data_IF_281016059241
#
_entry.id   IF_281016059241
#
_cell.length_a   1.000
_cell.length_b   1.000
_cell.length_c   1.000
_cell.angle_alpha   90.00
_cell.angle_beta   90.00
_cell.angle_gamma   90.00
#
_symmetry.space_group_name_H-M   'P 1'
#
loop_
_entity.id
_entity.type
_entity.pdbx_description
1 polymer ?
#
# COMPACT_ATOMS: atom_id res chain seq x y z
N UNK A 1 10.00 -23.21 7.00
CA UNK A 1 9.35 -22.40 6.57
C UNK A 1 8.06 -21.62 7.37
N UNK A 2 7.96 -20.18 7.70
CA UNK A 2 7.00 -19.68 8.68
C UNK A 2 5.68 -19.08 7.69
N UNK A 3 4.79 -19.15 7.56
CA UNK A 3 3.89 -18.71 6.81
C UNK A 3 2.96 -17.50 7.69
N UNK A 4 2.83 -16.08 7.12
CA UNK A 4 2.17 -15.44 7.88
C UNK A 4 0.98 -14.55 7.26
N UNK A 5 0.05 -14.57 8.09
CA UNK A 5 -1.04 -13.47 7.15
C UNK A 5 -2.11 -13.29 8.05
N UNK A 6 -2.57 -11.79 7.75
CA UNK A 6 -3.35 -10.84 8.80
C UNK A 6 -5.06 -11.92 8.80
N UNK A 7 -5.60 -11.64 9.94
CA UNK A 7 -6.43 -12.41 10.23
C UNK A 7 -7.85 -12.44 9.36
N UNK A 8 -8.31 -11.19 8.46
CA UNK A 8 -9.14 -11.11 7.22
C UNK A 8 -8.96 -11.51 6.18
N UNK A 9 -7.75 -12.16 5.76
CA UNK A 9 -7.29 -12.96 5.15
C UNK A 9 -7.99 -13.75 3.91
N UNK A 10 -8.43 -14.48 4.69
CA UNK A 10 -9.47 -15.51 4.21
C UNK A 10 -10.83 -15.25 4.01
N UNK A 11 -11.24 -14.03 4.41
CA UNK A 11 -12.26 -13.52 4.15
C UNK A 11 -12.65 -13.17 2.54
N UNK A 12 -11.48 -12.90 2.00
CA UNK A 12 -11.58 -12.68 0.51
C UNK A 12 -12.20 -13.21 -0.22
N UNK A 13 -13.04 -13.12 -1.26
CA UNK A 13 -13.95 -14.53 -2.00
C UNK A 13 -14.16 -12.83 -3.62
N UNK A 14 -13.86 -13.02 -4.40
CA UNK A 14 -14.56 -12.12 -5.89
C UNK A 14 -15.57 -12.46 -6.38
N UNK A 15 -15.76 -11.23 -6.28
CA UNK A 15 -17.09 -10.98 -6.96
C UNK A 15 -16.91 -11.50 -8.42
N UNK A 16 -16.47 -11.21 -9.12
CA UNK A 16 -16.70 -11.56 -10.45
C UNK A 16 -17.28 -10.46 -11.24
N UNK A 17 -18.41 -10.88 -12.06
CA UNK A 17 -19.10 -9.80 -13.29
C UNK A 17 -19.01 -8.23 -12.26
N UNK A 18 -19.74 -8.61 -10.76
CA UNK A 18 -20.58 -7.46 -9.90
C UNK A 18 -19.27 -6.65 -9.52
N UNK A 19 -17.57 -7.01 -10.01
CA UNK A 19 -16.86 -6.04 -9.82
C UNK A 19 -16.95 -4.54 -10.74
N UNK A 20 -16.82 -3.44 -9.95
CA UNK A 20 -16.94 -1.90 -10.32
C UNK A 20 -16.06 -2.14 -10.95
N UNK A 21 -14.99 -2.68 -10.81
CA UNK A 21 -13.76 -1.65 -11.13
C UNK A 21 -13.05 -2.75 -11.28
N UNK A 22 -12.87 -3.82 -12.35
CA UNK A 22 -12.56 -5.60 -12.72
C UNK A 22 -10.94 -5.27 -12.85
N UNK A 23 -10.14 -6.12 -12.54
CA UNK A 23 -8.35 -6.54 -12.27
C UNK A 23 -8.48 -6.73 -14.00
N UNK A 24 -8.91 -7.37 -14.80
CA UNK A 24 -8.86 -7.71 -16.13
C UNK A 24 -8.76 -6.07 -16.95
N UNK A 25 -8.33 -4.64 -16.44
CA UNK A 25 -8.75 -3.86 -17.15
C UNK A 25 -7.60 -2.71 -16.59
N UNK A 26 -7.22 -1.68 -16.97
CA UNK A 26 -6.63 -0.78 -16.76
C UNK A 26 -4.53 -0.44 -16.77
N UNK A 27 -4.18 -2.05 -16.73
CA UNK A 27 -2.99 -2.53 -16.24
C UNK A 27 -2.36 -3.37 -17.07
N UNK A 28 -1.50 -3.90 -17.48
CA UNK A 28 -0.88 -5.24 -18.30
C UNK A 28 -0.38 -6.52 -16.97
N UNK A 29 -1.24 -7.15 -17.97
CA UNK A 29 -1.11 -8.45 -17.17
C UNK A 29 -0.32 -9.43 -17.60
N UNK A 30 1.30 -9.44 -16.57
CA UNK A 30 1.68 -10.90 -17.38
C UNK A 30 1.58 -11.82 -16.86
N UNK A 31 1.93 -12.81 -17.65
CA UNK A 31 1.32 -14.49 -17.98
C UNK A 31 3.02 -15.22 -17.36
N UNK A 32 2.79 -15.88 -16.74
CA UNK A 32 3.83 -17.05 -15.97
C UNK A 32 4.32 -17.83 -17.48
N UNK A 33 5.29 -18.13 -16.77
CA UNK A 33 5.96 -19.24 -18.13
C UNK A 33 5.54 -20.72 -18.27
N UNK A 34 5.51 -21.48 -16.81
CA UNK A 34 4.13 -22.38 -16.90
C UNK A 34 2.97 -22.45 -17.91
N UNK A 35 2.55 -21.05 -17.60
CA UNK A 35 0.54 -20.76 -18.24
C UNK A 35 1.05 -20.53 -20.09
N UNK A 36 2.18 -19.56 -20.42
CA UNK A 36 2.58 -19.52 -21.49
C UNK A 36 2.60 -21.08 -21.90
N UNK A 37 3.53 -21.91 -21.85
CA UNK A 37 3.54 -22.89 -22.27
C UNK A 37 2.41 -23.85 -22.63
N UNK A 38 1.40 -23.73 -21.57
CA UNK A 38 0.31 -24.14 -21.66
C UNK A 38 -0.59 -23.87 -22.63
N UNK A 39 -0.89 -22.29 -22.95
CA UNK A 39 -1.51 -21.64 -23.73
C UNK A 39 -0.73 -22.17 -25.16
N UNK A 40 0.17 -22.32 -25.48
CA UNK A 40 1.25 -22.53 -26.43
C UNK A 40 0.89 -23.97 -27.01
N UNK A 41 0.09 -24.87 -26.25
CA UNK A 41 -0.21 -26.51 -26.64
C UNK A 41 -1.84 -26.61 -26.67
N UNK A 42 -2.91 -25.17 -26.62
CA UNK A 42 -4.15 -24.95 -26.66
C UNK A 42 -4.68 -24.82 -27.92
N UNK A 43 -5.09 -25.84 -28.50
CA UNK A 43 -5.98 -26.22 -29.33
C UNK A 43 -7.82 -25.60 -29.82
N UNK A 44 -7.95 -25.49 -30.96
CA UNK A 44 -9.53 -25.19 -31.29
C UNK A 44 -9.44 -23.41 -31.37
N UNK A 45 -10.93 -23.32 -31.40
CA UNK A 45 -11.22 -21.68 -31.41
C UNK A 45 -10.62 -20.89 -30.01
N UNK A 46 -10.61 -21.17 -28.80
CA UNK A 46 -9.50 -20.68 -27.53
C UNK A 46 -8.08 -20.60 -28.04
N UNK A 47 -8.01 -22.13 -28.10
CA UNK A 47 -6.38 -21.62 -28.85
C UNK A 47 -5.62 -20.59 -29.56
N UNK A 48 -6.33 -20.28 -31.08
CA UNK A 48 -6.50 -19.72 -31.93
C UNK A 48 -6.42 -18.25 -31.36
N UNK A 49 -7.14 -18.16 -30.20
CA UNK A 49 -7.71 -16.96 -29.32
C UNK A 49 -6.84 -16.16 -28.66
N UNK A 50 -5.78 -17.37 -27.98
CA UNK A 50 -4.79 -17.17 -27.18
C UNK A 50 -3.26 -16.91 -28.28
N UNK A 51 -3.46 -17.34 -29.59
CA UNK A 51 -2.45 -16.81 -30.34
C UNK A 51 -2.52 -15.63 -30.75
N UNK A 52 -3.57 -15.29 -30.84
CA UNK A 52 -3.69 -13.81 -31.23
C UNK A 52 -4.09 -13.16 -29.88
N UNK A 53 -3.90 -13.03 -29.19
CA UNK A 53 -4.50 -12.10 -27.83
C UNK A 53 -3.51 -11.96 -26.65
N UNK A 54 -2.33 -12.88 -26.99
CA UNK A 54 -0.55 -12.83 -26.39
C UNK A 54 0.82 -12.11 -26.72
N UNK A 55 0.77 -11.06 -26.41
CA UNK A 55 2.11 -10.70 -26.75
C UNK A 55 2.87 -11.42 -26.33
N UNK A 56 3.34 -12.68 -27.06
CA UNK A 56 4.59 -13.62 -27.06
C UNK A 56 5.99 -13.15 -26.75
N UNK A 57 6.29 -11.74 -26.87
CA UNK A 57 7.17 -11.39 -26.95
C UNK A 57 7.53 -11.08 -25.75
N UNK A 58 6.85 -10.29 -25.01
CA UNK A 58 6.87 -9.85 -23.01
C UNK A 58 5.90 -10.43 -23.11
N UNK A 59 5.21 -11.74 -23.23
CA UNK A 59 4.67 -12.51 -21.94
C UNK A 59 3.62 -12.04 -21.54
N UNK A 60 3.06 -10.75 -22.13
CA UNK A 60 1.93 -10.34 -21.48
C UNK A 60 0.42 -10.85 -22.04
N UNK A 61 -0.79 -10.27 -21.53
CA UNK A 61 -2.11 -10.60 -22.30
C UNK A 61 -2.38 -9.18 -23.04
N UNK A 62 -2.83 -9.06 -24.68
CA UNK A 62 -3.04 -7.87 -24.70
C UNK A 62 -4.39 -7.11 -24.52
N UNK A 63 -4.25 -6.23 -24.98
CA UNK A 63 -5.76 -5.39 -24.14
C UNK A 63 -5.93 -4.56 -25.46
N UNK A 64 -7.61 -4.34 -25.26
CA UNK A 64 -7.91 -3.54 -26.19
C UNK A 64 -8.81 -2.49 -25.14
N UNK A 65 -8.78 -1.49 -26.12
CA UNK A 65 -9.59 -0.32 -25.32
C UNK A 65 -9.18 -0.25 -23.63
N UNK A 66 -8.23 -0.60 -23.26
CA UNK A 66 -7.54 -0.88 -21.84
C UNK A 66 -8.58 -1.92 -21.27
N UNK A 67 -9.15 -2.91 -21.90
CA UNK A 67 -9.47 -4.28 -21.72
C UNK A 67 -8.98 -5.07 -21.65
N UNK A 68 -8.54 -6.55 -20.82
CA UNK A 68 -7.53 -7.38 -21.36
C UNK A 68 -8.67 -8.09 -22.49
N UNK A 69 -7.81 -8.51 -23.44
CA UNK A 69 -8.44 -9.39 -24.40
C UNK A 69 -9.66 -10.80 -24.64
N UNK A 70 -9.65 -10.98 -22.92
CA UNK A 70 -10.03 -12.40 -22.76
C UNK A 70 -11.52 -11.84 -22.07
N UNK A 71 -11.32 -9.91 -21.18
CA UNK A 71 -12.48 -10.06 -21.10
C UNK A 71 -13.54 -9.88 -21.34
N UNK A 72 -15.16 -10.06 -20.99
CA UNK A 72 -16.01 -10.08 -21.92
C UNK A 72 -16.93 -8.95 -21.68
N UNK A 73 -17.96 -8.75 -22.49
CA UNK A 73 -18.58 -7.38 -21.82
C UNK A 73 -19.89 -7.63 -20.66
N UNK A 74 -19.62 -8.99 -19.96
CA UNK A 74 -20.68 -8.96 -18.89
C UNK A 74 -19.56 -8.89 -17.53
N UNK A 75 -18.19 -8.67 -17.81
CA UNK A 75 -17.22 -8.39 -17.46
C UNK A 75 -16.68 -9.96 -16.55
N UNK A 76 -17.07 -10.17 -17.34
CA UNK A 76 -16.15 -12.38 -16.92
C UNK A 76 -15.34 -12.65 -18.33
N UNK A 77 -14.50 -13.27 -17.32
CA UNK A 77 -12.85 -13.32 -18.11
C UNK A 77 -13.30 -15.02 -18.51
N UNK A 78 -13.23 -15.12 -20.40
CA UNK A 78 -13.43 -16.12 -20.98
C UNK A 78 -12.90 -17.18 -21.29
N UNK A 79 -11.59 -17.21 -21.23
CA UNK A 79 -10.77 -18.66 -20.73
C UNK A 79 -10.92 -19.08 -19.53
N UNK A 80 -11.62 -18.12 -18.28
CA UNK A 80 -12.09 -19.07 -16.93
C UNK A 80 -13.02 -19.95 -17.53
N UNK A 81 -14.13 -19.33 -18.14
CA UNK A 81 -15.42 -19.57 -18.64
C UNK A 81 -15.62 -20.99 -19.39
N UNK A 82 -14.77 -21.06 -20.59
CA UNK A 82 -14.50 -21.85 -21.66
C UNK A 82 -13.34 -22.88 -21.13
N UNK A 83 -12.35 -22.56 -20.41
CA UNK A 83 -10.96 -23.59 -19.97
C UNK A 83 -11.23 -23.90 -18.44
N UNK A 84 -11.98 -23.08 -17.90
CA UNK A 84 -12.22 -23.67 -16.16
C UNK A 84 -11.25 -22.65 -15.31
N UNK A 85 -11.16 -22.97 -14.04
CA UNK A 85 -10.07 -22.13 -13.38
C UNK A 85 -8.55 -22.58 -13.23
N UNK A 86 -8.06 -23.23 -13.66
CA UNK A 86 -6.75 -24.23 -14.29
C UNK A 86 -6.59 -23.10 -14.87
N UNK A 87 -7.32 -22.49 -15.89
CA UNK A 87 -6.71 -21.86 -17.19
C UNK A 87 -6.27 -20.60 -17.29
N UNK A 88 -6.61 -19.99 -15.77
CA UNK A 88 -5.71 -18.73 -14.96
C UNK A 88 -4.13 -18.91 -15.19
N UNK A 89 -3.45 -17.91 -15.23
CA UNK A 89 -2.14 -17.31 -14.77
C UNK A 89 -1.79 -17.06 -13.51
N UNK A 90 -0.42 -17.60 -12.85
CA UNK A 90 -0.39 -17.19 -11.41
C UNK A 90 -0.85 -15.64 -11.64
N UNK A 91 -0.75 -14.59 -12.23
CA UNK A 91 -1.12 -13.31 -11.21
C UNK A 91 -2.41 -13.44 -11.56
N UNK A 92 -3.21 -13.87 -12.30
CA UNK A 92 -5.14 -13.76 -12.55
C UNK A 92 -5.11 -14.86 -11.40
N UNK A 93 -4.73 -15.51 -11.17
CA UNK A 93 -5.38 -16.85 -9.74
C UNK A 93 -4.86 -15.89 -8.45
N UNK A 94 -3.92 -15.33 -8.15
CA UNK A 94 -3.03 -14.80 -7.01
C UNK A 94 -3.94 -13.48 -6.59
N UNK A 95 -3.69 -12.64 -7.45
CA UNK A 95 -4.75 -11.03 -7.46
C UNK A 95 -5.84 -11.55 -6.69
N UNK A 96 -6.05 -10.56 -5.63
CA UNK A 96 -5.29 -9.64 -4.91
C UNK A 96 -4.47 -10.27 -4.10
N UNK A 97 -3.82 -11.41 -4.32
CA UNK A 97 -3.03 -11.82 -2.67
C UNK A 97 -2.18 -11.42 -3.53
N UNK A 98 -1.11 -10.85 -2.67
CA UNK A 98 0.45 -10.24 -2.64
C UNK A 98 1.36 -11.27 -1.48
N UNK A 99 2.46 -11.65 -2.06
CA UNK A 99 3.50 -11.95 -1.12
C UNK A 99 4.29 -11.86 -1.46
N UNK A 100 5.15 -11.60 -0.05
CA UNK A 100 6.54 -10.86 0.11
C UNK A 100 7.37 -12.33 0.59
N UNK A 101 8.13 -12.43 -0.07
CA UNK A 101 9.32 -13.63 0.22
C UNK A 101 10.72 -13.11 1.18
N UNK A 102 11.04 -13.80 2.04
CA UNK A 102 11.88 -14.01 2.53
C UNK A 102 12.86 -15.44 2.94
N UNK A 103 13.82 -15.21 3.21
CA UNK A 103 14.43 -16.39 3.68
C UNK A 103 13.62 -16.93 4.80
N UNK A 104 13.00 -18.58 4.64
CA UNK A 104 12.24 -19.60 5.55
C UNK A 104 10.92 -18.90 5.74
N UNK A 105 10.73 -17.49 5.27
CA UNK A 105 9.36 -17.01 5.50
C UNK A 105 8.41 -16.35 3.87
N UNK A 106 7.17 -16.40 4.44
CA UNK A 106 6.00 -15.89 3.50
C UNK A 106 5.41 -15.13 4.07
N UNK A 107 5.29 -13.93 3.98
CA UNK A 107 4.17 -13.23 4.23
C UNK A 107 2.89 -12.78 3.14
N UNK A 108 1.43 -13.54 3.33
CA UNK A 108 0.67 -12.97 2.65
C UNK A 108 -0.49 -11.85 2.92
N UNK A 109 -0.67 -10.82 2.09
CA UNK A 109 -1.59 -9.78 2.09
C UNK A 109 -2.30 -9.81 1.13
N UNK A 110 -3.33 -8.93 1.26
CA UNK A 110 -4.76 -8.59 0.43
C UNK A 110 -3.88 -7.34 -0.38
N UNK A 111 -3.64 -6.78 -1.61
CA UNK A 111 -3.40 -5.85 -2.06
C UNK A 111 -4.69 -4.27 -1.95
N UNK A 112 -4.63 -3.69 -1.69
CA UNK A 112 -5.90 -2.42 -1.77
C UNK A 112 -6.20 -1.78 -2.96
N UNK A 113 -5.74 -2.36 -4.13
CA UNK A 113 -5.75 -2.12 -5.66
C UNK A 113 -7.17 -2.63 -5.97
N UNK A 114 -7.43 -3.84 -5.45
CA UNK A 114 -8.70 -4.44 -5.26
C UNK A 114 -9.66 -3.88 -4.37
N UNK A 115 -11.00 -3.36 -5.25
CA UNK A 115 -12.00 -2.86 -4.17
C UNK A 115 -12.88 -3.40 -3.03
N UNK A 116 -12.72 -4.81 -3.37
CA UNK A 116 -13.01 -5.98 -2.16
C UNK A 116 -12.22 -6.16 -1.37
N UNK A 117 -10.82 -6.13 -1.58
CA UNK A 117 -10.14 -6.17 -0.46
C UNK A 117 -9.79 -4.98 0.24
N UNK A 118 -9.84 -4.42 -0.08
CA UNK A 118 -10.06 -2.61 0.09
C UNK A 118 -10.82 -2.66 1.06
N UNK A 119 -12.52 -2.63 0.72
CA UNK A 119 -13.79 -2.90 1.73
C UNK A 119 -13.32 -3.88 2.81
N UNK A 120 -12.39 -4.62 2.71
CA UNK A 120 -12.32 -5.84 3.86
C UNK A 120 -11.39 -5.45 4.77
N UNK A 121 -9.96 -4.68 4.13
CA UNK A 121 -8.76 -4.12 4.92
C UNK A 121 -9.25 -2.99 5.65
N UNK A 122 -10.13 -1.99 4.96
CA UNK A 122 -10.96 -0.50 6.13
C UNK A 122 -12.00 -1.01 6.46
N UNK A 123 -12.67 -1.79 6.28
CA UNK A 123 -13.74 -2.25 7.37
C UNK A 123 -13.19 -3.29 8.28
N UNK A 124 -12.31 -3.36 8.59
CA UNK A 124 -11.93 -4.31 9.86
C UNK A 124 -12.12 -2.99 10.96
N UNK A 125 -12.80 -3.38 11.65
CA UNK A 125 -13.01 -2.70 12.68
C UNK A 125 -12.41 -3.24 14.03
N UNK A 126 -11.74 -4.48 14.08
CA UNK A 126 -11.17 -5.22 15.29
C UNK A 126 -9.55 -4.41 14.92
N UNK A 127 -8.65 -4.71 16.17
CA UNK A 127 -7.28 -5.16 15.57
C UNK A 127 -6.91 -6.07 14.83
N UNK A 128 -6.09 -5.44 13.97
CA UNK A 128 -5.40 -6.75 13.00
C UNK A 128 -4.67 -7.81 13.80
N UNK A 129 -4.74 -8.62 13.71
CA UNK A 129 -3.76 -9.76 14.26
C UNK A 129 -3.37 -10.60 13.60
N UNK A 130 -1.80 -10.56 13.15
CA UNK A 130 -1.42 -12.11 12.07
C UNK A 130 -1.37 -13.06 12.58
N UNK A 131 -1.73 -14.19 12.12
CA UNK A 131 -1.88 -15.54 12.10
C UNK A 131 -0.72 -16.04 11.42
N UNK A 132 0.19 -17.05 11.85
CA UNK A 132 1.24 -18.36 11.31
C UNK A 132 0.94 -19.78 11.23
N UNK A 133 1.62 -19.80 10.54
CA UNK A 133 1.40 -21.38 10.28
C UNK A 133 3.21 -22.05 9.59
N UNK A 134 3.52 -23.31 10.06
CA UNK A 134 5.16 -23.47 10.05
C UNK A 134 4.87 -24.99 9.18
N UNK A 135 5.74 -25.09 8.30
CA UNK A 135 6.01 -26.12 7.79
C UNK A 135 7.66 -26.49 7.79
N UNK A 136 7.61 -28.16 7.36
CA UNK A 136 9.28 -28.41 7.76
C UNK A 136 10.73 -28.33 6.35
N UNK A 137 9.57 -27.49 5.29
CA UNK A 137 10.60 -26.65 4.56
C UNK A 137 11.59 -25.81 4.71
N UNK A 138 12.80 -25.76 4.14
CA UNK A 138 14.09 -25.35 4.26
C UNK A 138 14.32 -24.47 3.02
N UNK A 139 14.70 -23.13 3.21
CA UNK A 139 14.69 -22.44 1.95
C UNK A 139 16.24 -21.44 2.85
N UNK A 140 17.72 -21.07 1.49
CA UNK A 140 18.32 -20.37 2.10
C UNK A 140 18.37 -19.52 0.85
N UNK A 141 19.20 -18.01 1.28
CA UNK A 141 19.34 -17.39 -0.10
C UNK A 141 20.75 -16.50 0.06
N UNK A 142 21.28 -16.40 -0.47
CA UNK A 142 23.34 -16.10 -0.87
C UNK A 142 23.31 -15.03 -0.26
N UNK A 143 22.42 -14.40 -0.16
CA UNK A 143 23.32 -12.66 0.27
C UNK A 143 21.76 -12.26 1.02
N UNK A 144 21.16 -13.01 2.10
CA UNK A 144 19.99 -12.82 2.81
C UNK A 144 20.61 -12.15 4.49
N UNK A 145 20.29 -10.73 4.76
CA UNK A 145 21.18 -10.45 6.18
C UNK A 145 19.85 -11.07 6.93
N UNK A 146 19.81 -12.03 7.88
CA UNK A 146 18.67 -12.70 8.38
C UNK A 146 18.96 -11.94 9.74
N UNK A 147 20.13 -11.02 9.89
CA UNK A 147 20.31 -11.06 11.45
C UNK A 147 19.39 -9.25 11.27
N UNK A 148 19.56 -8.45 9.88
CA UNK A 148 18.84 -7.61 10.04
C UNK A 148 17.06 -7.33 10.11
N UNK A 149 16.90 -8.33 9.11
CA UNK A 149 15.09 -8.77 8.69
C UNK A 149 14.54 -9.20 9.99
N UNK A 150 15.72 -9.96 11.19
CA UNK A 150 15.03 -10.35 12.70
C UNK A 150 14.90 -8.96 13.44
N UNK A 151 15.51 -7.66 13.68
CA UNK A 151 15.82 -6.78 13.60
C UNK A 151 14.41 -5.81 13.18
N UNK A 152 14.25 -6.01 11.74
CA UNK A 152 12.97 -5.56 11.40
C UNK A 152 11.63 -6.26 11.98
N UNK A 153 11.39 -7.72 12.11
CA UNK A 153 10.44 -8.08 12.59
C UNK A 153 10.40 -7.45 13.59
N UNK A 154 11.50 -7.52 14.84
CA UNK A 154 11.03 -6.79 15.81
C UNK A 154 10.67 -5.44 16.17
N UNK A 155 11.26 -4.94 15.39
CA UNK A 155 10.86 -3.25 14.59
C UNK A 155 9.14 -2.85 14.67
N UNK A 156 8.62 -4.17 13.72
CA UNK A 156 7.32 -4.03 13.03
C UNK A 156 6.15 -4.20 14.25
N UNK A 157 6.79 -5.62 15.20
CA UNK A 157 6.06 -5.53 16.00
C UNK A 157 5.66 -4.45 17.11
N UNK A 158 6.52 -4.18 17.38
CA UNK A 158 6.05 -2.71 18.28
C UNK A 158 5.54 -2.01 17.70
N UNK A 159 5.90 -1.22 16.04
CA UNK A 159 4.68 -0.59 15.35
C UNK A 159 3.52 -1.13 15.31
N UNK A 160 3.10 -2.10 15.24
CA UNK A 160 1.93 -2.64 15.48
C UNK A 160 1.45 -2.64 17.01
N UNK A 161 1.88 -2.35 17.87
CA UNK A 161 2.24 -2.12 18.93
C UNK A 161 1.61 -0.98 19.21
N UNK A 162 2.48 0.12 18.83
CA UNK A 162 2.21 1.32 18.60
C UNK A 162 0.92 1.82 17.67
N UNK A 163 0.56 1.54 16.62
CA UNK A 163 -0.60 2.12 15.48
C UNK A 163 -1.77 1.59 16.15
N UNK A 164 -1.98 0.14 17.12
CA UNK A 164 -3.20 -0.06 17.48
C UNK A 164 -3.44 0.15 18.86
N UNK A 165 -2.73 1.34 19.05
CA UNK A 165 -2.67 1.37 20.67
C UNK A 165 -4.10 3.15 20.67
N UNK A 166 -5.40 2.46 20.57
CA UNK A 166 -6.29 3.41 20.54
C UNK A 166 -6.45 3.90 21.50
N UNK A 167 -6.00 4.13 22.56
CA UNK A 167 -6.23 5.13 23.68
C UNK A 167 -5.36 6.54 23.20
N UNK A 168 -3.94 6.44 22.20
CA UNK A 168 -3.34 7.62 21.59
C UNK A 168 -4.16 8.25 20.55
N UNK A 169 -3.96 9.37 20.38
CA UNK A 169 -4.18 10.13 19.27
C UNK A 169 -3.51 9.48 18.23
N UNK A 170 -3.97 9.02 17.01
CA UNK A 170 -3.35 8.52 15.38
C UNK A 170 -2.59 9.61 15.32
N UNK A 171 -2.51 10.54 15.20
CA UNK A 171 -1.32 11.89 14.90
C UNK A 171 0.12 11.04 15.62
N UNK A 172 0.12 11.23 17.00
CA UNK A 172 1.01 10.93 18.07
C UNK A 172 1.26 9.26 17.99
N UNK A 173 0.55 8.18 17.23
CA UNK A 173 0.76 6.83 16.78
C UNK A 173 2.01 7.00 15.39
N UNK A 174 1.62 7.65 14.68
CA UNK A 174 2.46 8.16 13.35
C UNK A 174 3.77 8.23 13.27
N UNK A 175 3.63 9.33 14.32
CA UNK A 175 4.94 10.11 14.96
C UNK A 175 5.75 9.37 15.56
N UNK A 176 5.73 8.42 16.55
CA UNK A 176 5.95 7.79 17.19
C UNK A 176 6.70 6.51 16.48
N UNK A 177 5.77 5.96 15.31
CA UNK A 177 6.34 4.91 14.07
C UNK A 177 7.36 5.78 13.57
N UNK A 178 6.93 6.40 12.99
CA UNK A 178 8.54 7.33 12.08
C UNK A 178 9.49 7.52 12.54
N UNK A 179 9.15 7.72 13.85
CA UNK A 179 10.70 8.70 14.56
C UNK A 179 11.41 7.05 15.43
N UNK A 180 10.90 5.72 15.29
CA UNK A 180 11.20 4.70 15.75
C UNK A 180 11.98 4.22 14.27
N UNK A 181 11.07 4.10 13.49
CA UNK A 181 11.89 3.76 11.70
C UNK A 181 12.94 4.30 11.45
N UNK A 182 12.65 6.22 11.49
CA UNK A 182 14.00 6.92 11.41
C UNK A 182 15.70 6.53 12.88
N UNK A 183 15.09 6.09 13.75
CA UNK A 183 16.22 6.15 14.82
C UNK A 183 16.86 4.03 14.71
N UNK A 184 16.12 3.57 14.24
CA UNK A 184 16.18 2.05 13.60
C UNK A 184 17.08 2.34 12.02
N UNK A 185 17.04 3.30 11.36
CA UNK A 185 17.71 3.37 10.18
C UNK A 185 19.26 4.32 10.20
N UNK A 186 18.99 4.84 11.59
CA UNK A 186 20.80 5.30 11.64
C UNK A 186 21.72 4.03 12.54
N UNK A 187 21.18 2.83 12.85
CA UNK A 187 21.78 1.89 13.23
C UNK A 187 22.17 0.72 12.29
N UNK A 188 21.11 0.90 11.30
CA UNK A 188 21.63 0.01 9.69
C UNK A 188 22.92 0.35 9.34
N UNK A 189 22.63 2.02 8.92
CA UNK A 189 23.64 2.90 8.50
C UNK A 189 24.88 3.10 9.23
N UNK A 190 25.00 3.05 10.70
CA UNK A 190 26.06 3.03 11.36
C UNK A 190 26.62 1.65 11.85
N UNK A 191 26.11 0.84 10.89
CA UNK A 191 26.72 -0.81 11.45
C UNK A 191 26.60 -1.38 12.97
N UNK A 192 25.30 -0.80 13.59
CA UNK A 192 25.19 -0.83 15.26
C UNK A 192 24.15 -1.93 15.71
N UNK A 193 23.43 -2.64 14.82
CA UNK A 193 22.05 -3.21 14.89
C UNK A 193 22.02 -3.94 16.24
N UNK A 194 23.11 -4.25 17.07
CA UNK A 194 23.29 -5.08 18.22
C UNK A 194 22.73 -4.13 19.26
N UNK A 195 22.21 -2.27 19.21
CA UNK A 195 21.77 -1.53 20.26
C UNK A 195 20.49 -1.27 19.49
N UNK A 196 20.01 -1.95 18.91
CA UNK A 196 18.14 -1.52 18.11
C UNK A 196 17.19 -2.39 19.56
N UNK A 197 17.75 -3.11 20.99
CA UNK A 197 16.97 -3.78 21.43
C UNK A 197 16.85 -2.77 23.03
N UNK A 198 17.52 -1.80 23.05
CA UNK A 198 17.65 -0.59 23.98
C UNK A 198 16.51 0.33 23.44
N UNK A 199 17.07 0.38 21.93
CA UNK A 199 16.06 1.34 21.60
C UNK A 199 14.58 1.16 21.20
N UNK A 200 14.50 -0.22 21.16
CA UNK A 200 12.75 -1.05 21.31
C UNK A 200 12.17 -1.02 22.81
N UNK A 201 13.51 -1.19 23.65
CA UNK A 201 12.63 -0.64 25.07
C UNK A 201 12.73 0.78 25.41
N UNK A 202 13.12 1.87 24.74
CA UNK A 202 12.68 2.85 24.82
C UNK A 202 11.57 3.68 24.58
N UNK A 203 11.38 2.95 23.05
CA UNK A 203 9.67 3.37 22.40
C UNK A 203 8.79 2.12 22.81
N UNK A 204 9.35 1.34 23.96
CA UNK A 204 7.88 0.52 24.67
C UNK A 204 7.85 0.97 25.90
N UNK A 205 8.28 1.98 26.40
CA UNK A 205 8.72 3.19 27.80
C UNK A 205 7.16 4.01 27.72
N UNK A 206 6.35 3.91 28.95
CA UNK A 206 5.16 4.82 28.57
C UNK A 206 5.44 6.11 28.73
N UNK A 207 6.91 6.70 28.68
CA UNK A 207 7.76 7.86 28.80
C UNK A 207 7.82 9.05 27.64
N UNK A 208 7.27 7.80 26.30
CA UNK A 208 7.37 8.43 24.88
C UNK A 208 6.27 9.08 24.91
N UNK A 209 5.13 9.00 25.17
CA UNK A 209 3.96 9.45 24.49
C UNK A 209 4.23 10.99 25.15
N UNK A 210 4.55 11.15 25.97
CA UNK A 210 4.85 12.91 26.68
C UNK A 210 6.06 13.77 25.94
N UNK A 211 7.03 12.70 25.56
CA UNK A 211 8.14 13.38 24.95
C UNK A 211 7.88 13.65 23.46
N UNK A 212 7.20 12.81 22.45
CA UNK A 212 6.70 12.69 21.27
C UNK A 212 5.49 13.79 21.40
N UNK A 213 4.43 14.43 22.26
CA UNK A 213 3.27 15.15 22.14
C UNK A 213 4.06 16.45 22.31
N UNK A 214 5.13 16.42 23.46
CA UNK A 214 5.73 17.88 23.43
C UNK A 214 6.98 18.38 22.19
N UNK A 215 7.39 17.37 21.43
CA UNK A 215 8.06 17.43 19.98
C UNK A 215 7.07 17.76 19.38
N UNK A 216 6.21 17.24 19.16
CA UNK A 216 5.24 17.91 18.07
C UNK A 216 4.67 19.18 17.73
N UNK A 217 4.45 19.74 19.55
CA UNK A 217 3.91 21.20 19.66
C UNK A 217 4.85 22.07 19.90
N UNK A 218 6.37 21.64 19.26
CA UNK A 218 7.66 22.72 19.03
C UNK A 218 7.39 22.61 17.40
N UNK A 219 7.36 21.99 16.56
CA UNK A 219 7.60 21.61 15.54
C UNK A 219 6.87 23.34 14.97
N UNK A 220 7.43 23.87 14.44
CA UNK A 220 7.40 25.45 13.10
C UNK A 220 7.79 25.25 11.92
N UNK A 221 7.64 26.09 11.12
CA UNK A 221 8.27 26.75 10.15
C UNK A 221 7.90 25.18 8.99
N UNK A 222 6.92 24.44 9.04
CA UNK A 222 6.49 23.44 8.42
C UNK A 222 4.99 23.54 8.03
N UNK A 223 4.61 22.74 6.66
CA UNK A 223 2.80 22.56 6.99
C UNK A 223 2.19 21.68 5.86
N UNK A 224 1.68 21.03 6.40
CA UNK A 224 0.86 19.59 5.64
C UNK A 224 0.87 19.82 4.46
N UNK A 225 0.39 21.40 3.80
CA UNK A 225 0.28 21.60 2.57
C UNK A 225 1.44 21.66 1.83
N UNK A 226 2.37 21.76 2.20
CA UNK A 226 3.77 22.03 1.31
C UNK A 226 3.97 20.02 1.24
N UNK A 227 3.79 19.57 2.09
CA UNK A 227 3.87 18.23 1.67
C UNK A 227 3.18 17.60 0.52
N UNK A 228 2.19 17.97 0.86
CA UNK A 228 0.74 17.48 0.14
C UNK A 228 1.11 17.94 -2.12
N UNK A 229 1.84 19.29 -1.58
CA UNK A 229 2.25 19.98 -2.94
C UNK A 229 3.11 18.93 -3.30
N UNK A 230 4.44 18.34 -2.64
CA UNK A 230 5.71 17.41 -2.79
C UNK A 230 4.62 16.66 -3.47
N UNK A 231 4.19 15.74 -2.58
CA UNK A 231 3.09 14.25 -2.78
C UNK A 231 2.82 14.76 -4.45
N UNK A 232 1.75 15.45 -4.79
CA UNK A 232 1.36 15.62 -6.21
C UNK A 232 2.50 16.19 -6.91
N UNK A 233 3.16 16.70 -7.16
CA UNK A 233 4.38 16.96 -7.86
C UNK A 233 5.40 15.49 -8.37
N UNK A 234 5.09 15.00 -7.18
CA UNK A 234 5.72 13.58 -7.25
C UNK A 234 4.86 12.72 -8.64
N UNK A 235 3.66 12.90 -7.38
CA UNK A 235 2.47 12.00 -8.93
C UNK A 235 2.42 12.33 -9.97
N UNK A 236 3.08 13.67 -10.53
CA UNK A 236 2.77 13.98 -12.14
C UNK A 236 3.99 13.81 -12.61
N UNK A 237 5.33 13.24 -11.86
CA UNK A 237 6.63 12.42 -12.52
C UNK A 237 6.48 10.63 -12.82
N UNK A 238 5.03 10.36 -12.12
CA UNK A 238 4.55 8.62 -12.32
C UNK A 238 4.06 8.62 -13.19
N UNK A 239 4.35 7.59 -13.99
CA UNK A 239 3.54 6.55 -14.99
C UNK A 239 2.21 6.38 -14.81
N UNK A 240 1.17 6.76 -15.35
CA UNK A 240 -0.01 7.00 -15.21
C UNK A 240 -0.37 5.05 -15.94
N UNK A 241 -0.87 4.54 -14.55
CA UNK A 241 -1.42 3.10 -15.46
C UNK A 241 -2.78 2.93 -15.69
N UNK A 242 -3.55 3.40 -15.02
CA UNK A 242 -4.95 3.79 -15.59
C UNK A 242 -5.41 5.46 -16.48
N UNK A 243 -5.83 4.98 -17.30
CA UNK A 243 -6.15 5.95 -18.46
C UNK A 243 -7.01 7.07 -17.85
N UNK A 244 -7.74 6.77 -16.78
CA UNK A 244 -8.44 7.99 -16.25
C UNK A 244 -7.52 8.34 -14.57
N UNK A 245 -6.40 7.88 -14.62
CA UNK A 245 -5.66 8.55 -13.34
C UNK A 245 -5.07 10.00 -13.22
N UNK A 246 -4.91 10.27 -14.33
CA UNK A 246 -4.29 11.78 -14.68
C UNK A 246 -5.32 12.79 -14.69
N UNK A 247 -6.60 12.64 -14.81
CA UNK A 247 -7.60 13.84 -14.97
C UNK A 247 -7.80 13.64 -13.35
N UNK A 248 -7.91 12.76 -12.50
CA UNK A 248 -8.71 12.70 -11.21
C UNK A 248 -7.27 13.01 -10.73
N UNK A 249 -6.60 13.23 -10.56
CA UNK A 249 -5.13 13.47 -10.21
C UNK A 249 -5.00 14.57 -10.34
N UNK A 250 -5.59 15.32 -11.29
CA UNK A 250 -5.42 16.94 -11.61
C UNK A 250 -6.29 17.59 -10.76
N UNK A 251 -7.99 16.82 -11.10
CA UNK A 251 -8.89 17.10 -9.89
C UNK A 251 -7.86 17.54 -8.14
N UNK A 252 -7.61 16.18 -7.89
CA UNK A 252 -7.10 16.59 -6.71
C UNK A 252 -6.27 17.53 -6.30
N UNK A 253 -5.37 17.67 -7.59
CA UNK A 253 -4.67 18.82 -7.34
C UNK A 253 -4.94 20.40 -7.04
N UNK A 254 -5.86 20.42 -7.89
CA UNK A 254 -6.87 22.02 -7.81
C UNK A 254 -7.91 21.75 -6.29
N UNK A 255 -8.34 20.65 -6.27
CA UNK A 255 -9.08 20.78 -4.98
C UNK A 255 -8.38 21.16 -3.45
N UNK A 256 -7.13 20.32 -4.09
CA UNK A 256 -6.47 20.63 -2.53
C UNK A 256 -5.11 21.53 -2.55
N UNK A 257 -5.18 22.31 -3.43
CA UNK A 257 -3.74 23.45 -3.71
C UNK A 257 -4.44 24.61 -4.52
N UNK A 258 -5.21 24.69 -5.27
CA UNK A 258 -5.97 25.55 -6.44
C UNK A 258 -5.79 27.01 -5.43
N UNK A 259 -6.96 27.03 -4.47
CA UNK A 259 -7.19 27.90 -3.54
C UNK A 259 -6.29 28.42 -2.70
N UNK A 260 -5.08 27.31 -2.56
CA UNK A 260 -3.80 28.01 -1.62
C UNK A 260 -4.76 27.37 0.11
N UNK A 261 -2.93 27.26 0.61
CA UNK A 261 -2.86 27.05 2.11
C UNK A 261 -4.27 26.97 2.86
N UNK A 262 -4.24 28.58 3.23
CA UNK A 262 -5.45 28.62 4.07
C UNK A 262 -6.94 28.33 3.73
N UNK A 263 -6.98 27.95 2.51
CA UNK A 263 -8.50 26.97 1.55
C UNK A 263 -8.34 25.69 2.32
N UNK A 264 -7.32 25.09 1.76
CA UNK A 264 -6.73 23.73 2.23
C UNK A 264 -6.83 23.17 3.97
N UNK A 265 -6.40 24.57 4.74
CA UNK A 265 -6.50 24.18 5.88
C UNK A 265 -7.88 24.19 6.88
N UNK A 266 -9.00 25.13 6.03
CA UNK A 266 -10.11 25.07 6.29
C UNK A 266 -10.73 24.04 5.67
N UNK A 267 -10.51 23.41 4.48
CA UNK A 267 -11.20 22.27 4.33
C UNK A 267 -11.05 21.08 5.26
N UNK A 268 -10.04 21.20 5.74
CA UNK A 268 -9.22 20.28 6.56
C UNK A 268 -10.20 20.21 8.05
N UNK A 269 -10.41 21.97 8.70
CA UNK A 269 -10.94 21.82 9.70
C UNK A 269 -12.07 21.27 9.16
N UNK A 270 -13.28 21.51 8.00
CA UNK A 270 -14.18 21.45 8.14
C UNK A 270 -14.70 19.89 8.08
N UNK A 271 -13.82 19.31 7.56
CA UNK A 271 -13.87 17.45 7.26
C UNK A 271 -13.96 17.10 8.82
N UNK A 272 -12.85 17.39 9.48
CA UNK A 272 -12.71 16.96 10.99
C UNK A 272 -14.12 17.22 11.96
N UNK A 273 -14.79 18.24 11.37
CA UNK A 273 -15.94 18.72 12.31
C UNK A 273 -17.23 18.10 11.95
N UNK A 274 -17.07 17.37 10.70
CA UNK A 274 -18.16 16.17 10.06
C UNK A 274 -18.17 15.28 10.83
N UNK A 275 -19.52 14.58 10.59
CA UNK A 275 -19.38 13.07 11.32
C UNK A 275 -18.96 12.21 10.17
N UNK A 276 -18.76 11.96 9.30
CA UNK A 276 -17.89 11.61 8.25
C UNK A 276 -16.53 11.01 8.94
N UNK A 277 -16.07 12.06 9.52
CA UNK A 277 -14.41 12.22 10.29
C UNK A 277 -14.52 11.28 11.09
N UNK A 278 -15.72 10.57 11.93
CA UNK A 278 -15.70 9.79 13.16
C UNK A 278 -14.74 8.12 12.81
N UNK A 279 -14.47 7.98 11.65
CA UNK A 279 -13.85 6.77 11.41
C UNK A 279 -13.04 7.18 11.02
N UNK A 280 -11.98 8.08 10.65
CA UNK A 280 -10.97 8.62 9.75
C UNK A 280 -9.91 8.09 10.54
N UNK A 281 -9.75 7.74 11.95
CA UNK A 281 -8.86 7.15 13.05
C UNK A 281 -8.67 5.76 12.84
N UNK A 282 -9.77 5.34 12.45
CA UNK A 282 -9.93 3.80 12.20
C UNK A 282 -9.02 3.53 10.52
N UNK A 283 -9.70 4.05 9.45
CA UNK A 283 -9.26 3.72 8.79
C UNK A 283 -7.50 4.18 8.25
N UNK A 284 -6.95 5.42 8.65
CA UNK A 284 -5.65 5.53 9.01
C UNK A 284 -5.27 4.26 9.54
N UNK A 285 -5.53 3.99 10.99
CA UNK A 285 -4.95 2.98 11.66
C UNK A 285 -4.87 1.61 10.40
N UNK A 286 -5.69 1.12 9.80
CA UNK A 286 -5.97 0.14 8.67
C UNK A 286 -4.84 0.40 7.19
N UNK A 287 -4.90 1.45 6.95
CA UNK A 287 -3.85 2.15 5.97
C UNK A 287 -2.26 1.67 5.94
N UNK A 288 -2.47 2.28 7.94
CA UNK A 288 -0.56 2.45 7.99
C UNK A 288 -0.25 0.82 8.59
N UNK A 289 -1.59 0.20 9.35
CA UNK A 289 -1.39 -1.76 9.50
C UNK A 289 -0.57 -2.48 8.17
N UNK A 290 -1.10 -1.84 7.24
CA UNK A 290 -1.61 -2.56 5.68
C UNK A 290 -0.10 -2.28 5.08
N UNK A 291 0.25 -1.15 5.20
CA UNK A 291 1.71 -0.44 4.36
C UNK A 291 2.47 -0.97 5.24
N UNK A 292 2.80 -0.94 6.37
CA UNK A 292 3.77 -1.76 7.09
C UNK A 292 4.10 -3.19 7.30
N UNK A 293 3.00 -4.26 7.31
CA UNK A 293 2.83 -5.16 7.36
C UNK A 293 3.65 -5.74 5.69
N UNK A 294 2.62 -5.18 4.64
CA UNK A 294 2.94 -5.45 3.40
C UNK A 294 4.47 -4.98 2.88
N UNK A 295 4.94 -3.76 3.43
CA UNK A 295 6.48 -3.71 2.81
C UNK A 295 7.40 -3.08 3.84
N UNK A 296 7.09 -3.13 4.82
CA UNK A 296 8.59 -2.58 6.01
C UNK A 296 9.41 -3.80 6.45
N UNK A 297 9.38 -4.96 6.22
CA UNK A 297 10.26 -5.72 6.26
C UNK A 297 11.08 -6.00 4.92
N UNK A 298 10.58 -5.53 3.62
CA UNK A 298 11.21 -5.60 2.44
C UNK A 298 12.54 -4.78 2.31
N UNK A 299 12.58 -3.24 3.60
CA UNK A 299 13.76 -2.44 3.89
C UNK A 299 15.05 -3.78 4.28
N UNK A 300 15.55 -5.20 4.41
CA UNK A 300 16.39 -5.93 4.36
C UNK A 300 16.69 -6.00 2.80
N UNK A 301 16.13 -6.01 1.98
CA UNK A 301 16.90 -6.08 0.79
C UNK A 301 17.68 -4.75 0.31
N UNK A 302 16.99 -3.65 0.87
CA UNK A 302 17.60 -2.26 0.06
C UNK A 302 18.37 -1.24 1.98
N UNK A 303 18.45 -2.38 3.14
CA UNK A 303 19.12 -1.34 4.23
C UNK A 303 17.94 -0.14 4.44
N UNK A 304 16.84 0.19 4.05
CA UNK A 304 16.03 1.64 4.17
C UNK A 304 14.90 1.01 5.40
N UNK A 305 14.76 0.72 6.01
CA UNK A 305 13.42 0.47 6.85
C UNK A 305 12.59 2.04 6.70
N UNK A 306 14.23 2.91 6.90
CA UNK A 306 13.00 4.61 7.07
C UNK A 306 12.30 4.81 5.72
N UNK A 307 12.99 4.56 4.66
CA UNK A 307 12.32 5.00 3.48
C UNK A 307 10.97 3.87 3.59
N UNK A 308 10.74 3.04 3.56
CA UNK A 308 9.87 1.97 3.66
C UNK A 308 8.73 2.49 4.58
N UNK A 309 8.67 3.03 5.77
CA UNK A 309 7.79 3.34 6.72
C UNK A 309 7.80 5.39 6.09
N UNK A 310 8.65 6.23 5.61
CA UNK A 310 8.26 7.36 4.40
C UNK A 310 7.03 6.99 3.75
N UNK A 311 6.96 5.58 3.17
CA UNK A 311 6.09 5.08 2.32
C UNK A 311 4.99 5.21 2.42
N UNK A 312 5.01 4.59 3.51
CA UNK A 312 3.44 4.00 4.22
C UNK A 312 3.19 5.15 4.88
N UNK A 313 3.46 6.09 5.63
CA UNK A 313 3.19 7.18 6.13
C UNK A 313 2.86 8.53 4.99
N UNK A 314 3.48 8.67 3.83
CA UNK A 314 3.06 9.25 2.76
C UNK A 314 1.83 9.01 2.12
N UNK A 315 1.65 7.46 1.90
CA UNK A 315 0.71 6.96 0.94
C UNK A 315 -0.56 7.65 1.98
N UNK A 316 -0.32 6.73 3.56
CA UNK A 316 -1.01 7.40 4.24
C UNK A 316 -2.42 8.79 4.13
N UNK A 317 -0.89 9.87 4.31
CA UNK A 317 -1.23 10.64 4.24
C UNK A 317 -2.40 11.27 2.82
N UNK A 318 -1.52 10.87 1.58
CA UNK A 318 -2.31 10.89 0.24
C UNK A 318 -3.89 10.88 0.58
N UNK A 319 -3.80 9.36 0.65
CA UNK A 319 -5.40 8.92 0.51
C UNK A 319 -6.32 9.11 1.82
N UNK A 320 -5.86 9.91 2.78
CA UNK A 320 -6.56 10.97 4.27
C UNK A 320 -7.11 12.16 3.11
N UNK A 321 -6.60 12.72 2.61
CA UNK A 321 -6.99 13.84 1.79
C UNK A 321 -7.50 13.77 0.47
N UNK A 322 -7.69 12.52 -0.09
CA UNK A 322 -8.00 12.19 -1.22
C UNK A 322 -9.47 11.83 -0.95
N UNK A 323 -9.63 11.21 0.36
CA UNK A 323 -11.26 11.00 1.14
C UNK A 323 -11.62 12.45 1.72
N UNK A 324 -10.81 13.38 2.00
CA UNK A 324 -11.23 14.73 2.43
C UNK A 324 -11.98 15.78 0.99
N UNK A 325 -11.59 15.58 0.03
CA UNK A 325 -11.69 16.08 -1.50
C UNK A 325 -12.92 15.35 -2.00
N UNK A 326 -12.90 13.62 -1.64
CA UNK A 326 -14.59 13.12 -1.78
C UNK A 326 -15.47 13.93 -1.39
N UNK A 327 -15.17 13.53 -0.07
CA UNK A 327 -15.89 14.88 1.22
C UNK A 327 -16.64 15.90 0.72
N UNK A 328 -15.15 16.85 0.85
CA UNK A 328 -15.89 18.24 0.05
C UNK A 328 -17.00 18.11 -1.43
N UNK A 329 -16.60 17.08 -1.91
CA UNK A 329 -17.56 16.88 -3.16
C UNK A 329 -18.82 16.35 -3.40
N UNK A 330 -19.25 15.50 -2.42
CA UNK A 330 -20.46 14.81 -2.30
C UNK A 330 -20.78 14.54 -0.77
N UNK A 331 -20.19 15.56 0.01
CA UNK A 331 -20.86 15.42 1.57
C UNK A 331 -20.80 13.82 2.19
N UNK A 332 -20.40 12.80 1.77
CA UNK A 332 -20.27 11.70 2.12
C UNK A 332 -19.18 11.22 1.79
N UNK A 333 -18.68 10.00 2.76
CA UNK A 333 -17.48 8.83 3.20
C UNK A 333 -18.03 7.80 3.92
N UNK A 334 -18.62 6.92 3.17
CA UNK A 334 -19.20 5.34 3.47
C UNK A 334 -17.79 4.72 3.20
N UNK A 335 -17.92 3.29 3.90
CA UNK A 335 -16.41 2.58 3.48
C UNK A 335 -16.51 2.36 1.59
N UNK A 336 -17.49 2.28 0.80
CA UNK A 336 -17.69 1.84 -0.35
C UNK A 336 -17.01 2.97 -1.15
N UNK A 337 -16.81 4.52 -0.64
CA UNK A 337 -16.01 5.37 -1.69
C UNK A 337 -14.46 5.69 -0.43
N UNK A 338 -14.60 5.01 0.43
CA UNK A 338 -12.78 4.96 1.38
C UNK A 338 -12.51 3.96 0.52
N UNK A 339 -12.85 2.96 0.32
CA UNK A 339 -12.31 1.57 -0.41
C UNK A 339 -11.86 2.17 -1.78
N UNK A 340 -12.92 2.96 -2.55
CA UNK A 340 -12.59 3.59 -3.97
C UNK A 340 -11.66 4.28 -3.65
N UNK A 341 -11.28 5.04 -2.88
CA UNK A 341 -10.30 6.27 -3.18
C UNK A 341 -8.80 5.39 -2.65
N UNK A 342 -8.87 4.18 -2.01
CA UNK A 342 -7.70 3.83 -1.50
C UNK A 342 -7.24 3.29 -2.13
N UNK A 343 -8.34 2.36 -3.24
CA UNK A 343 -7.85 1.35 -4.26
C UNK A 343 -7.21 2.01 -5.77
N UNK A 344 -7.67 3.29 -6.02
CA UNK A 344 -7.40 4.02 -7.34
C UNK A 344 -6.21 4.24 -6.71
N UNK A 345 -5.69 4.91 -5.74
CA UNK A 345 -4.70 5.49 -4.90
C UNK A 345 -2.74 3.91 -5.22
N UNK A 346 -3.63 2.96 -4.84
CA UNK A 346 -2.94 1.93 -4.56
C UNK A 346 -2.47 1.28 -6.09
N UNK A 347 -3.63 1.10 -7.08
CA UNK A 347 -3.24 1.09 -8.35
C UNK A 347 -2.50 1.27 -8.86
N UNK A 348 -2.76 2.73 -8.87
CA UNK A 348 -1.14 3.36 -9.54
C UNK A 348 0.08 3.70 -9.00
N UNK A 349 0.41 2.93 -7.83
CA UNK A 349 1.78 3.36 -6.81
C UNK A 349 1.91 1.58 -6.96
N UNK A 350 1.37 0.96 -6.65
CA UNK A 350 2.17 -0.24 -6.22
C UNK A 350 2.21 -1.65 -7.04
N UNK A 351 1.57 -1.41 -8.48
CA UNK A 351 1.62 -2.32 -9.67
C UNK A 351 2.62 -1.59 -10.43
N UNK A 352 3.13 -0.77 -10.06
CA UNK A 352 4.26 0.16 -11.43
C UNK A 352 5.76 -0.04 -9.94
N UNK A 353 6.72 -1.32 -10.29
CA UNK A 353 8.13 -0.70 -9.70
C UNK A 353 8.58 0.09 -10.33
N UNK A 354 8.56 1.00 -11.47
CA UNK A 354 8.92 2.09 -11.13
C UNK A 354 8.38 3.75 -11.04
N UNK A 355 7.07 3.19 -10.47
CA UNK A 355 6.32 4.29 -9.73
C UNK A 355 6.98 4.24 -7.82
N UNK A 356 6.73 2.92 -7.73
CA UNK A 356 7.37 2.23 -6.37
C UNK A 356 9.14 2.97 -6.15
N UNK A 357 9.73 2.66 -7.30
CA UNK A 357 11.27 2.83 -7.21
C UNK A 357 11.01 4.81 -7.39
N UNK A 358 10.38 5.47 -7.57
CA UNK A 358 10.74 6.56 -7.95
C UNK A 358 9.75 7.10 -6.54
N UNK A 359 9.10 6.68 -5.88
CA UNK A 359 8.67 7.32 -4.49
C UNK A 359 9.95 7.07 -3.35
N UNK A 360 10.33 5.79 -3.47
CA UNK A 360 11.41 5.48 -2.42
C UNK A 360 12.47 6.48 -2.62
N UNK A 361 13.01 6.71 -4.35
CA UNK A 361 14.02 7.58 -4.60
C UNK A 361 13.65 9.01 -3.61
N UNK A 362 12.67 9.69 -4.32
CA UNK A 362 12.44 11.35 -4.15
C UNK A 362 11.76 11.05 -2.19
N UNK A 363 11.14 10.27 -1.57
CA UNK A 363 11.43 10.07 -0.11
C UNK A 363 12.48 10.12 0.38
N UNK A 364 13.85 9.93 0.07
CA UNK A 364 14.93 9.74 0.49
C UNK A 364 15.48 11.00 0.21
N UNK A 365 15.68 11.64 -0.86
CA UNK A 365 16.32 12.50 -1.25
C UNK A 365 15.73 14.10 -1.09
N UNK A 366 14.36 14.32 -0.87
CA UNK A 366 13.79 15.84 -0.92
C UNK A 366 13.57 16.33 0.58
N UNK A 367 13.57 17.39 0.63
CA UNK A 367 13.65 17.90 1.83
C UNK A 367 12.14 18.12 2.74
N UNK A 368 11.52 17.99 1.82
CA UNK A 368 9.73 17.98 2.04
C UNK A 368 9.36 16.94 2.87
N UNK A 369 10.48 15.57 2.47
CA UNK A 369 9.82 14.52 2.73
C UNK A 369 10.83 14.13 4.48
N UNK A 370 12.08 14.74 4.70
CA UNK A 370 12.28 14.31 6.56
C UNK A 370 11.70 14.90 7.00
N UNK A 371 12.22 13.79 8.23
CA UNK A 371 11.11 13.68 9.27
C UNK A 371 10.57 14.53 10.11
N UNK A 372 11.15 16.01 10.35
CA UNK A 372 10.00 17.15 10.94
C UNK A 372 9.28 17.51 10.28
N UNK A 373 9.59 17.98 8.10
CA UNK A 373 8.49 18.06 7.44
C UNK A 373 7.07 17.10 7.67
N UNK A 374 7.51 15.55 7.70
CA UNK A 374 6.87 14.52 7.71
C UNK A 374 5.81 14.36 8.77
N UNK A 375 6.76 14.84 10.44
CA UNK A 375 5.90 15.16 11.73
C UNK A 375 5.32 16.61 11.84
N UNK A 376 5.42 17.47 10.63
CA UNK A 376 4.41 18.46 10.63
C UNK A 376 3.33 18.05 10.16
N UNK A 377 3.23 17.44 9.04
CA UNK A 377 2.19 16.84 7.89
C UNK A 377 1.49 16.08 8.73
N UNK A 378 1.25 15.47 9.84
CA UNK A 378 0.44 14.83 10.73
C UNK A 378 -0.47 15.57 11.48
#
# INVERSE_FOLDING_TARGET
MLYTYPHYYRKFQCIASECEDTCCAGWEIMIDDKALEKYKKAKGPVGNRLKNSINWKEGSFLQYHHRCAFLNDENLWDLYTEMGPDSLCRTCRMYPRHVEEFEGSREYSLCLSCMEAAKIILGCEEKVQFLTKEDEKEETYEDFDFFLYTKLMDARDLIFKILQDRSLDMRLRMAEVLALAHDLQRRVRDNVLYQTDALFEKYNSSRRDGYFKEKLAGITGYSRSEVIKAIMDLLEKMEPLNHQWPEYRDELKVCLLGDGEAAYEEMRKAFFKSPEAEKMNLWTEQLMVYFVYTYFCGGVYNENPYGKMKAAIVSTIMIQDMMMVHWKKHRTLTLKEVADVAHRYSREIEHSDENKGLLEETLTREEEFRLRALLAAL
#
